data_IF_517823687845
#
_entry.id   IF_517823687845
#
_cell.length_a   1.000
_cell.length_b   1.000
_cell.length_c   1.000
_cell.angle_alpha   90.00
_cell.angle_beta   90.00
_cell.angle_gamma   90.00
#
_symmetry.space_group_name_H-M   'P 1'
#
loop_
_entity.id
_entity.type
_entity.pdbx_description
1 polymer ?
#
# COMPACT_ATOMS: atom_id res chain seq x y z
N UNK A 1 23.42 -15.94 -21.07
CA UNK A 1 22.68 -16.55 -20.04
C UNK A 1 21.53 -17.19 -20.18
N UNK A 2 21.35 -18.27 -20.32
CA UNK A 2 19.74 -18.99 -19.81
C UNK A 2 18.97 -18.94 -18.83
N UNK A 3 18.09 -17.68 -19.53
CA UNK A 3 16.60 -17.37 -18.39
C UNK A 3 15.79 -18.42 -17.90
N UNK A 4 16.22 -19.73 -17.89
CA UNK A 4 14.39 -20.88 -18.23
C UNK A 4 14.88 -21.17 -16.29
N UNK A 5 15.94 -21.02 -15.64
CA UNK A 5 15.90 -21.34 -13.84
C UNK A 5 15.01 -21.01 -13.32
N UNK A 6 14.48 -19.99 -13.61
CA UNK A 6 13.09 -18.84 -12.62
C UNK A 6 11.90 -19.61 -13.24
N UNK A 7 11.04 -20.56 -12.88
CA UNK A 7 10.12 -20.16 -13.25
C UNK A 7 8.95 -19.85 -12.43
N UNK A 8 8.82 -18.69 -12.63
CA UNK A 8 7.56 -18.24 -10.93
C UNK A 8 5.85 -18.61 -10.86
N UNK A 9 5.75 -19.04 -10.35
CA UNK A 9 4.03 -19.44 -10.07
C UNK A 9 3.09 -18.46 -10.45
N UNK A 10 1.83 -18.93 -10.96
CA UNK A 10 1.08 -17.83 -11.23
C UNK A 10 0.26 -17.47 -9.91
N UNK A 11 0.94 -18.07 -9.12
CA UNK A 11 0.03 -17.12 -7.82
C UNK A 11 1.06 -17.43 -6.04
N UNK A 12 1.38 -15.98 -6.30
CA UNK A 12 2.34 -16.18 -5.14
C UNK A 12 1.53 -15.87 -3.70
N UNK A 13 2.44 -16.45 -2.41
CA UNK A 13 1.71 -16.82 -1.24
C UNK A 13 1.75 -15.27 -0.57
N UNK A 14 3.01 -15.10 -1.18
CA UNK A 14 2.86 -13.72 0.13
C UNK A 14 4.05 -12.40 -0.86
N UNK A 15 4.04 -11.73 -0.72
CA UNK A 15 5.10 -10.67 -1.08
C UNK A 15 5.31 -9.55 -0.22
N UNK A 16 6.32 -9.19 0.52
CA UNK A 16 6.45 -8.44 1.17
C UNK A 16 7.95 -7.62 0.69
N UNK A 17 7.65 -6.51 1.21
CA UNK A 17 8.05 -5.40 0.77
C UNK A 17 9.52 -5.17 2.39
N UNK A 18 10.90 -4.19 1.87
CA UNK A 18 11.64 -3.94 3.12
C UNK A 18 11.09 -2.91 3.65
N UNK A 19 11.00 -2.27 5.18
CA UNK A 19 10.81 -0.96 5.61
C UNK A 19 11.10 -0.18 4.63
N UNK A 20 9.94 0.96 4.34
CA UNK A 20 10.10 1.97 3.71
C UNK A 20 10.15 3.20 4.21
N UNK A 21 9.53 3.05 5.29
CA UNK A 21 9.51 4.04 5.89
C UNK A 21 10.85 4.74 6.82
N UNK A 22 12.16 4.57 6.24
CA UNK A 22 13.41 4.92 6.56
C UNK A 22 13.78 6.56 6.54
N UNK A 23 14.20 6.86 7.61
CA UNK A 23 14.47 8.33 8.62
C UNK A 23 15.05 8.97 6.77
N UNK A 24 14.28 9.49 6.15
CA UNK A 24 14.77 10.30 5.05
C UNK A 24 15.32 11.57 5.91
N UNK A 25 16.45 11.86 6.01
CA UNK A 25 17.39 12.80 6.14
C UNK A 25 16.87 14.26 5.36
N UNK A 26 16.35 14.93 6.29
CA UNK A 26 16.01 16.27 5.61
C UNK A 26 15.84 16.39 4.17
N UNK A 27 14.69 16.14 3.61
CA UNK A 27 14.46 15.81 2.38
C UNK A 27 14.39 17.27 2.23
N UNK A 28 14.41 17.62 0.68
CA UNK A 28 14.42 18.77 0.26
C UNK A 28 13.40 18.95 -0.48
N UNK A 29 12.73 20.29 -0.29
CA UNK A 29 10.95 20.25 -1.52
C UNK A 29 11.13 19.34 -2.66
N UNK A 30 12.30 19.61 -3.61
CA UNK A 30 12.14 18.67 -4.78
C UNK A 30 12.01 17.16 -4.63
N UNK A 31 12.52 16.17 -3.03
CA UNK A 31 12.78 15.43 -3.27
C UNK A 31 11.07 14.75 -2.25
N UNK A 32 10.46 15.79 -1.79
CA UNK A 32 9.01 16.04 -1.48
C UNK A 32 8.20 15.66 -2.49
N UNK A 33 8.64 15.77 -4.07
CA UNK A 33 7.54 15.76 -5.31
C UNK A 33 7.98 14.42 -6.12
N UNK A 34 8.58 13.50 -5.54
CA UNK A 34 9.11 12.41 -6.55
C UNK A 34 8.15 11.57 -6.12
N UNK A 35 7.07 11.15 -6.97
CA UNK A 35 6.49 10.06 -6.78
C UNK A 35 7.13 8.62 -6.46
N UNK A 36 7.17 7.81 -5.90
CA UNK A 36 7.56 6.58 -5.26
C UNK A 36 7.05 5.79 -6.10
N UNK A 37 8.03 4.57 -6.98
CA UNK A 37 7.38 3.68 -7.55
C UNK A 37 8.05 2.44 -7.67
N UNK A 38 8.92 2.17 -6.18
CA UNK A 38 9.85 0.86 -6.06
C UNK A 38 8.69 -0.69 -6.64
N UNK A 39 7.61 -0.13 -5.91
CA UNK A 39 6.12 -1.37 -5.60
C UNK A 39 6.05 -1.77 -6.83
N UNK A 40 5.67 -0.61 -6.87
CA UNK A 40 5.17 -0.98 -8.66
C UNK A 40 5.85 -1.50 -9.78
N UNK A 41 7.50 -0.96 -9.70
CA UNK A 41 8.42 -1.63 -10.58
C UNK A 41 8.36 -2.99 -10.07
N UNK A 42 8.57 -3.11 -9.03
CA UNK A 42 8.28 -4.66 -8.59
C UNK A 42 7.58 -5.69 -9.00
N UNK A 43 5.88 -5.06 -8.90
CA UNK A 43 4.67 -5.77 -9.43
C UNK A 43 5.04 -5.84 -10.11
N UNK A 44 5.43 -5.18 -11.46
CA UNK A 44 4.97 -5.06 -12.85
C UNK A 44 6.45 -5.84 -13.31
N UNK A 45 7.52 -6.11 -12.54
CA UNK A 45 8.44 -7.12 -12.90
C UNK A 45 7.94 -8.54 -12.39
N UNK A 46 7.13 -8.47 -11.60
CA UNK A 46 6.48 -10.17 -11.55
C UNK A 46 5.40 -10.05 -12.36
N UNK A 47 4.50 -9.31 -12.82
CA UNK A 47 3.83 -9.24 -14.30
C UNK A 47 4.53 -9.87 -15.51
N UNK A 48 5.65 -8.95 -15.42
CA UNK A 48 6.88 -9.77 -17.06
C UNK A 48 6.72 -11.09 -16.70
N UNK A 49 6.91 -11.81 -15.47
CA UNK A 49 7.38 -13.08 -14.77
C UNK A 49 6.08 -14.00 -14.96
N UNK A 50 4.87 -13.31 -15.42
CA UNK A 50 3.74 -13.93 -15.59
C UNK A 50 3.16 -14.83 -14.32
N UNK A 51 3.12 -13.90 -13.37
CA UNK A 51 2.66 -13.76 -12.16
C UNK A 51 1.01 -13.01 -12.18
N UNK A 52 0.21 -13.68 -11.44
CA UNK A 52 -1.53 -13.24 -12.05
C UNK A 52 -1.88 -13.02 -10.32
N UNK A 53 -1.17 -13.17 -9.41
CA UNK A 53 -2.28 -13.52 -7.88
C UNK A 53 -0.89 -13.32 -7.17
N UNK A 54 -1.34 -12.79 -6.52
CA UNK A 54 -0.59 -12.44 -4.64
C UNK A 54 -1.59 -12.71 -3.56
N UNK A 55 -1.76 -13.86 -3.16
CA UNK A 55 -2.55 -14.21 -1.70
C UNK A 55 -2.46 -12.96 -0.80
N UNK A 56 -1.46 -12.83 -0.20
CA UNK A 56 -1.04 -11.53 0.68
C UNK A 56 0.19 -10.34 0.11
N UNK A 57 -0.27 -9.63 0.09
CA UNK A 57 0.65 -8.10 0.13
C UNK A 57 0.54 -7.46 1.08
N UNK A 58 2.13 -7.16 1.93
CA UNK A 58 2.90 -6.43 2.97
C UNK A 58 3.93 -5.41 2.68
N UNK A 59 3.23 -4.26 2.64
CA UNK A 59 3.93 -3.02 2.33
C UNK A 59 4.24 -1.91 3.25
N UNK A 60 5.31 -1.69 4.28
CA UNK A 60 5.26 -1.03 5.33
C UNK A 60 5.87 0.39 3.88
N UNK A 61 5.04 1.62 4.29
CA UNK A 61 4.97 2.71 3.19
C UNK A 61 5.44 3.48 4.20
N UNK A 62 6.14 4.73 3.64
CA UNK A 62 6.51 5.92 4.11
C UNK A 62 6.00 6.79 4.57
N UNK A 63 6.16 7.61 6.24
CA UNK A 63 5.28 8.50 6.16
C UNK A 63 5.41 9.72 5.45
N UNK A 64 6.31 10.15 4.95
CA UNK A 64 6.98 10.86 4.04
C UNK A 64 6.56 10.70 2.65
N UNK A 65 5.73 11.52 2.37
CA UNK A 65 5.58 10.96 0.83
C UNK A 65 4.97 9.35 0.34
N UNK A 66 3.55 9.14 1.00
CA UNK A 66 3.66 7.53 0.99
C UNK A 66 3.20 7.34 -0.36
N UNK A 67 2.62 6.54 -1.32
CA UNK A 67 2.29 5.70 -2.79
C UNK A 67 0.78 6.87 -2.85
N UNK A 68 0.37 7.14 -3.56
CA UNK A 68 -0.75 7.73 -3.89
C UNK A 68 -1.62 6.00 -3.97
N UNK A 69 -3.20 6.79 -3.83
CA UNK A 69 -4.05 5.71 -3.58
C UNK A 69 -4.10 5.43 -5.22
N UNK A 70 -4.51 5.65 -5.67
CA UNK A 70 -4.55 5.06 -7.20
C UNK A 70 -3.40 4.10 -7.41
N UNK A 71 -1.82 4.75 -7.69
CA UNK A 71 -1.07 3.38 -7.82
C UNK A 71 -1.64 2.62 -6.90
N UNK A 72 -1.97 2.52 -5.67
CA UNK A 72 -2.04 1.16 -4.76
C UNK A 72 -3.38 0.41 -5.43
N UNK A 73 -4.40 1.36 -5.31
CA UNK A 73 -5.29 0.25 -6.03
C UNK A 73 -5.03 -0.43 -6.92
N UNK A 74 -4.65 0.28 -8.16
CA UNK A 74 -4.01 -0.48 -9.47
C UNK A 74 -3.28 -1.49 -9.14
N UNK A 75 -2.24 -1.87 -8.49
CA UNK A 75 -1.71 -3.13 -8.09
C UNK A 75 -2.19 -3.98 -7.27
N UNK A 76 -3.48 -3.62 -6.25
CA UNK A 76 -3.95 -4.20 -5.36
C UNK A 76 -5.25 -5.13 -6.51
N UNK A 77 -5.70 -4.72 -7.43
CA UNK A 77 -6.70 -5.17 -8.32
C UNK A 77 -5.68 -5.66 -9.39
N UNK A 78 -5.18 -5.49 -10.07
CA UNK A 78 -4.05 -6.03 -11.01
C UNK A 78 -3.93 -7.60 -10.71
N UNK A 79 -3.47 -7.73 -9.13
CA UNK A 79 -2.57 -8.52 -8.59
C UNK A 79 -3.88 -9.39 -7.90
N UNK A 80 -5.03 -9.25 -8.17
CA UNK A 80 -5.71 -10.45 -7.36
C UNK A 80 -5.47 -10.44 -5.91
N UNK A 81 -5.27 -9.03 -5.06
CA UNK A 81 -4.46 -9.31 -3.83
C UNK A 81 -5.76 -10.19 -3.35
N UNK A 82 -5.12 -10.65 -1.95
CA UNK A 82 -6.35 -11.69 -0.84
C UNK A 82 -6.70 -10.85 0.23
N UNK A 83 -5.63 -10.76 0.68
CA UNK A 83 -4.87 -10.06 2.09
C UNK A 83 -3.87 -8.43 1.96
N UNK A 84 -4.47 -7.28 2.10
CA UNK A 84 -4.04 -6.43 1.89
C UNK A 84 -3.19 -5.62 2.97
N UNK A 85 -2.06 -5.97 3.22
CA UNK A 85 -1.47 -5.19 4.78
C UNK A 85 -0.52 -3.88 4.21
N UNK A 86 -1.38 -2.75 3.43
CA UNK A 86 0.02 -1.67 3.19
C UNK A 86 -0.75 -0.75 4.16
N UNK A 87 0.55 -0.54 4.76
CA UNK A 87 0.83 0.54 6.23
C UNK A 87 1.28 2.36 5.75
N UNK A 88 0.41 2.73 4.41
CA UNK A 88 -0.17 3.75 4.29
C UNK A 88 -1.08 4.31 4.92
N UNK A 89 -1.22 5.49 5.96
CA UNK A 89 -1.87 6.13 6.27
C UNK A 89 -3.15 6.34 5.63
N UNK A 90 -4.46 6.69 5.99
CA UNK A 90 -5.77 7.30 5.47
C UNK A 90 -6.18 7.30 4.12
N UNK A 91 -6.15 5.94 3.55
CA UNK A 91 -5.96 5.12 2.48
C UNK A 91 -7.48 4.71 2.02
N UNK A 92 -7.74 5.99 1.22
CA UNK A 92 -9.47 5.95 0.02
C UNK A 92 -9.68 4.55 -0.38
N UNK A 93 -11.48 3.85 -0.09
CA UNK A 93 -11.68 2.70 -0.30
C UNK A 93 -12.20 2.81 -1.22
N UNK A 94 -12.53 3.92 -1.75
CA UNK A 94 -13.74 3.91 -3.39
C UNK A 94 -13.18 2.96 -4.37
N UNK A 95 -12.42 2.96 -4.96
CA UNK A 95 -11.65 2.35 -6.21
C UNK A 95 -10.99 0.89 -5.99
N UNK A 96 -11.05 0.56 -5.01
CA UNK A 96 -10.27 -0.74 -4.85
C UNK A 96 -11.67 -2.08 -5.03
N UNK A 97 -11.41 -3.51 -5.73
CA UNK A 97 -12.65 -4.41 -5.65
C UNK A 97 -12.65 -4.87 -4.42
N UNK A 98 -13.72 -4.99 -3.78
CA UNK A 98 -14.03 -5.21 -2.66
C UNK A 98 -14.51 -7.04 -2.71
N UNK A 99 -14.32 -7.57 -3.83
CA UNK A 99 -14.87 -8.99 -4.21
C UNK A 99 -13.62 -9.71 -4.02
N UNK A 100 -12.45 -9.10 -4.25
CA UNK A 100 -10.83 -9.43 -4.65
C UNK A 100 -9.97 -9.60 -2.71
N UNK A 101 -10.42 -8.33 -2.46
CA UNK A 101 -9.35 -8.40 -1.26
C UNK A 101 -10.63 -9.21 0.10
N UNK A 102 -9.99 -9.65 0.35
CA UNK A 102 -10.68 -11.32 1.48
C UNK A 102 -10.53 -10.65 2.76
N UNK A 103 -9.25 -9.80 3.03
CA UNK A 103 -8.82 -9.18 3.95
C UNK A 103 -7.90 -7.78 3.80
N UNK A 104 -8.57 -6.25 4.46
CA UNK A 104 -7.95 -5.20 4.66
C UNK A 104 -7.61 -4.90 5.93
N UNK A 105 -5.94 -4.70 6.17
CA UNK A 105 -5.63 -3.82 6.93
C UNK A 105 -5.42 -2.40 6.74
N UNK A 106 -6.30 -1.49 7.63
CA UNK A 106 -6.10 0.24 7.36
C UNK A 106 -5.40 0.81 8.28
N UNK A 107 -4.77 2.22 8.12
CA UNK A 107 -3.73 2.87 9.19
C UNK A 107 -4.26 4.01 9.07
N UNK A 108 -4.32 4.46 10.74
CA UNK A 108 -5.46 5.98 9.94
C UNK A 108 -4.31 6.56 11.44
N UNK A 109 -4.65 8.02 10.31
CA UNK A 109 -3.92 9.28 11.19
C UNK A 109 -5.10 9.91 11.92
N UNK A 110 -6.39 9.89 12.22
CA UNK A 110 -7.42 10.74 12.60
C UNK A 110 -8.22 11.49 11.64
N UNK A 111 -7.72 11.24 10.03
CA UNK A 111 -8.45 11.85 9.37
C UNK A 111 -9.96 11.64 9.63
N UNK A 112 -10.58 12.45 9.43
CA UNK A 112 -12.43 12.43 9.64
C UNK A 112 -12.82 11.80 8.33
N UNK A 113 -12.82 12.98 7.39
CA UNK A 113 -13.33 12.57 5.98
C UNK A 113 -12.76 11.34 5.54
N UNK A 114 -11.73 11.09 5.74
CA UNK A 114 -11.33 9.54 4.76
C UNK A 114 -12.06 8.61 6.21
N UNK A 115 -12.34 8.71 7.80
CA UNK A 115 -13.01 8.05 8.03
C UNK A 115 -14.77 7.63 7.85
N UNK A 116 -15.22 8.82 7.39
CA UNK A 116 -16.65 8.85 7.12
C UNK A 116 -16.40 8.11 5.94
N UNK A 117 -15.53 8.05 4.84
CA UNK A 117 -15.19 7.43 3.35
C UNK A 117 -15.28 5.96 3.73
N UNK A 118 -14.52 5.35 5.01
CA UNK A 118 -14.70 3.91 5.09
C UNK A 118 -15.88 3.60 5.53
N UNK A 119 -16.93 4.17 6.92
CA UNK A 119 -17.67 3.99 7.11
C UNK A 119 -18.91 3.15 6.27
N UNK A 120 -18.84 4.19 4.84
CA UNK A 120 -19.65 3.77 3.90
C UNK A 120 -18.99 2.47 3.09
N UNK A 121 -17.54 2.39 3.28
CA UNK A 121 -17.67 0.80 2.17
C UNK A 121 -17.07 -0.13 2.68
N UNK A 122 -16.68 0.16 4.14
CA UNK A 122 -16.26 -1.39 5.12
C UNK A 122 -16.98 -2.51 5.01
N UNK A 123 -18.34 -2.29 5.24
CA UNK A 123 -19.66 -3.21 5.33
C UNK A 123 -19.59 -4.08 3.94
N UNK A 124 -19.13 -4.02 2.94
CA UNK A 124 -18.67 -4.40 1.76
C UNK A 124 -17.18 -5.23 1.62
N UNK A 125 -16.66 -5.22 2.58
CA UNK A 125 -14.84 -5.78 2.99
C UNK A 125 -15.44 -6.95 3.73
N UNK A 126 -14.85 -8.05 3.54
CA UNK A 126 -15.57 -9.42 4.34
C UNK A 126 -14.87 -9.21 5.71
N UNK A 127 -13.24 -8.95 5.68
CA UNK A 127 -12.78 -8.75 6.88
C UNK A 127 -11.98 -7.52 6.72
N UNK A 128 -11.86 -6.49 7.72
CA UNK A 128 -11.35 -5.37 7.80
C UNK A 128 -10.44 -5.58 9.37
N UNK A 129 -9.44 -4.81 9.61
CA UNK A 129 -8.90 -4.33 10.91
C UNK A 129 -8.35 -3.17 10.79
N UNK A 130 -8.06 -1.79 11.64
CA UNK A 130 -8.15 -0.97 12.01
C UNK A 130 -7.02 -0.67 12.88
N UNK A 131 -6.17 -0.11 12.54
CA UNK A 131 -4.84 0.35 13.40
C UNK A 131 -4.68 2.07 13.34
N UNK A 132 -4.78 2.21 14.65
CA UNK A 132 -3.99 4.01 14.53
C UNK A 132 -2.51 3.65 15.25
N UNK A 133 -2.13 4.89 14.48
CA UNK A 133 -0.10 4.84 14.44
C UNK A 133 -0.25 5.84 16.02
N UNK A 134 0.71 5.10 17.18
CA UNK A 134 1.19 5.43 18.26
C UNK A 134 1.61 7.36 17.64
N UNK A 135 0.80 8.04 18.10
CA UNK A 135 1.26 9.38 18.74
C UNK A 135 2.69 9.86 18.62
N UNK A 136 3.83 9.35 19.37
CA UNK A 136 4.78 9.42 19.46
C UNK A 136 5.82 9.78 18.19
N UNK A 137 5.33 9.63 17.02
CA UNK A 137 6.09 10.20 15.81
C UNK A 137 5.89 11.24 15.20
N UNK A 138 4.90 12.00 16.04
CA UNK A 138 4.69 13.96 16.00
C UNK A 138 5.38 14.46 15.11
N UNK A 139 6.52 14.71 15.08
CA UNK A 139 7.41 15.72 14.90
C UNK A 139 7.73 15.39 13.23
N UNK A 140 7.03 14.99 12.42
CA UNK A 140 6.74 14.71 11.15
C UNK A 140 5.66 15.84 10.68
N UNK A 141 4.73 15.83 11.55
CA UNK A 141 2.99 16.05 10.63
C UNK A 141 3.03 17.54 10.77
N UNK A 142 3.86 18.07 11.69
CA UNK A 142 3.91 19.80 11.98
C UNK A 142 3.82 20.31 10.64
N UNK A 143 4.17 19.97 9.86
CA UNK A 143 4.72 20.83 8.78
C UNK A 143 3.69 20.89 7.58
N UNK A 144 2.39 20.20 7.59
CA UNK A 144 0.98 20.06 5.91
C UNK A 144 -0.17 20.94 6.67
N UNK A 145 0.31 21.84 8.21
CA UNK A 145 -0.79 22.76 8.59
C UNK A 145 -0.59 24.24 8.09
N UNK A 146 -0.52 24.68 7.04
CA UNK A 146 0.12 26.42 7.25
C UNK A 146 -0.92 27.08 5.98
#
# INVERSE_FOLDING_TARGET
>A
MDKRIFRHEKYLKSVTFPDLSGQAPFMSNEDLKQDHREVNDVLQWLSDQNVQGIMGLFVEDRLQCPHNDEDVTKCVNEFNVRVLNWRKLDIYLKDFDKELVEELHLYSSGNRSVHDQWLDQIPRFKRVSCQTLPRHRERAYAYYTS
#
